data_IF_559480305832
#
_entry.id   IF_559480305832
#
_cell.length_a   1.000
_cell.length_b   1.000
_cell.length_c   1.000
_cell.angle_alpha   90.00
_cell.angle_beta   90.00
_cell.angle_gamma   90.00
#
_symmetry.space_group_name_H-M   'P 1'
#
loop_
_entity.id
_entity.type
_entity.pdbx_description
1 polymer ?
#
# COMPACT_ATOMS: atom_id res chain seq x y z
N UNK A 1 -4.26 24.99 2.65
CA UNK A 1 -5.77 24.69 3.60
C UNK A 1 -5.71 22.85 3.90
N UNK A 2 -5.80 23.04 4.84
CA UNK A 2 -5.66 21.53 5.83
C UNK A 2 -6.81 20.52 5.34
N UNK A 3 -6.23 19.42 4.94
CA UNK A 3 -6.94 18.13 4.36
C UNK A 3 -8.35 17.84 5.35
N UNK A 4 -9.34 18.39 4.93
CA UNK A 4 -10.71 17.88 5.47
C UNK A 4 -11.02 16.49 4.97
N UNK A 5 -10.91 15.08 5.57
CA UNK A 5 -11.81 14.09 5.15
C UNK A 5 -12.86 13.79 5.11
N UNK A 6 -13.58 13.09 4.13
CA UNK A 6 -15.33 13.56 3.90
C UNK A 6 -15.85 12.43 4.55
N UNK A 7 -15.50 11.05 4.87
CA UNK A 7 -15.32 9.85 5.80
C UNK A 7 -14.90 10.09 6.85
N UNK A 8 -15.82 9.34 7.78
CA UNK A 8 -15.76 9.30 9.51
C UNK A 8 -14.88 7.86 9.70
N UNK A 9 -13.20 7.86 9.85
CA UNK A 9 -12.49 7.16 10.08
C UNK A 9 -12.71 6.04 11.17
N UNK A 10 -13.55 6.65 11.97
CA UNK A 10 -13.98 5.64 13.50
C UNK A 10 -14.60 4.52 12.71
N UNK A 11 -15.28 4.50 11.89
CA UNK A 11 -16.05 3.45 11.09
C UNK A 11 -15.29 2.42 10.85
N UNK A 12 -14.09 2.56 10.47
CA UNK A 12 -13.22 1.73 10.26
C UNK A 12 -12.45 0.99 11.37
N UNK A 13 -12.87 -0.86 11.42
CA UNK A 13 -12.25 -0.97 12.84
C UNK A 13 -10.34 -1.57 12.87
N UNK A 14 -10.33 -1.01 13.80
CA UNK A 14 -8.71 -1.15 14.40
C UNK A 14 -7.79 -1.77 14.73
N UNK A 15 -7.22 -2.30 15.22
CA UNK A 15 -5.98 -3.23 15.68
C UNK A 15 -4.55 -2.36 16.21
N UNK A 16 -4.31 -1.72 17.06
CA UNK A 16 -3.48 -0.90 17.53
C UNK A 16 -2.06 -1.86 17.64
N UNK A 17 -0.83 -1.99 16.72
CA UNK A 17 -0.28 -3.00 16.57
C UNK A 17 1.03 -2.31 17.00
N UNK A 18 2.23 -1.51 17.81
CA UNK A 18 3.12 -1.19 17.90
C UNK A 18 2.96 0.49 17.96
N UNK A 19 1.75 0.65 18.50
CA UNK A 19 1.77 2.22 18.07
C UNK A 19 0.54 2.57 16.61
N UNK A 20 0.79 1.68 15.76
CA UNK A 20 -0.03 1.80 14.02
C UNK A 20 -1.56 1.37 14.34
N UNK A 21 -2.61 1.54 13.96
CA UNK A 21 -3.56 1.59 13.78
C UNK A 21 -4.34 0.79 12.92
N UNK A 22 -3.52 -0.33 12.69
CA UNK A 22 -3.94 -1.27 11.98
C UNK A 22 -5.22 -1.62 11.36
N UNK A 23 -6.06 -1.55 10.04
CA UNK A 23 -7.21 -1.59 9.62
C UNK A 23 -7.24 -3.52 10.17
N UNK A 24 -8.29 -3.76 11.29
CA UNK A 24 -8.66 -4.99 11.34
C UNK A 24 -9.77 -5.81 10.36
N UNK A 25 -9.36 -5.86 9.14
CA UNK A 25 -10.25 -6.40 8.02
C UNK A 25 -9.79 -7.19 7.15
N UNK A 26 -10.86 -8.05 6.45
CA UNK A 26 -10.32 -8.53 5.30
C UNK A 26 -10.21 -8.31 3.91
N UNK A 27 -10.09 -8.84 3.09
CA UNK A 27 -9.68 -8.26 1.27
C UNK A 27 -11.42 -7.85 1.02
N UNK A 28 -12.28 -8.73 1.28
CA UNK A 28 -13.79 -8.90 0.57
C UNK A 28 -14.44 -7.02 1.26
N UNK A 29 -14.52 -7.24 2.69
CA UNK A 29 -14.43 -5.92 3.01
C UNK A 29 -13.69 -4.43 2.63
N UNK A 30 -12.73 -4.22 2.29
CA UNK A 30 -11.79 -3.78 1.86
C UNK A 30 -12.03 -2.81 0.69
N UNK A 31 -12.16 -4.08 -0.34
CA UNK A 31 -12.84 -3.51 -1.71
C UNK A 31 -14.04 -3.12 -2.17
N UNK A 32 -15.34 -4.13 -0.87
CA UNK A 32 -16.36 -2.90 -1.05
C UNK A 32 -16.41 -1.94 -0.45
N UNK A 33 -15.52 -1.71 0.60
CA UNK A 33 -15.43 -0.51 1.42
C UNK A 33 -14.81 0.95 0.54
N UNK A 34 -13.91 0.70 -0.47
CA UNK A 34 -13.86 1.20 -1.08
C UNK A 34 -14.21 1.99 -2.65
N UNK A 35 -15.06 0.87 -2.93
CA UNK A 35 -16.07 0.82 -3.91
C UNK A 35 -17.39 1.51 -3.69
N UNK A 36 -17.58 1.50 -2.01
CA UNK A 36 -18.86 2.10 -1.72
C UNK A 36 -18.41 4.55 -1.57
N UNK A 37 -16.91 4.22 -1.21
CA UNK A 37 -16.90 5.20 -1.07
C UNK A 37 -15.43 6.06 -1.44
N UNK A 38 -15.33 5.44 -2.78
CA UNK A 38 -14.17 6.32 -3.84
C UNK A 38 -14.33 7.40 -3.88
N UNK A 39 -15.60 8.23 -4.37
CA UNK A 39 -15.79 9.65 -4.32
C UNK A 39 -15.66 10.73 -3.42
N UNK A 40 -15.57 9.98 -2.28
CA UNK A 40 -15.48 10.57 -1.08
C UNK A 40 -14.51 10.72 0.03
N UNK A 41 -13.22 9.28 -0.71
CA UNK A 41 -12.06 9.15 0.15
C UNK A 41 -10.85 9.37 -1.14
N UNK A 42 -11.14 9.99 -1.98
CA UNK A 42 -10.34 11.00 -3.11
C UNK A 42 -9.46 12.01 -2.32
N UNK A 43 -8.22 12.28 -2.68
CA UNK A 43 -7.16 13.07 -1.87
C UNK A 43 -7.18 12.69 -0.52
N UNK A 44 -7.46 11.13 0.05
CA UNK A 44 -6.59 10.34 0.75
C UNK A 44 -5.73 9.64 0.96
N UNK A 45 -5.05 8.67 1.30
CA UNK A 45 -4.11 7.72 1.40
C UNK A 45 -4.44 6.45 2.38
N UNK A 46 -4.18 5.20 1.72
CA UNK A 46 -4.01 3.85 2.07
C UNK A 46 -2.48 3.22 2.67
N UNK A 47 -2.02 2.87 3.52
CA UNK A 47 -0.47 2.74 3.57
C UNK A 47 -1.31 0.86 4.02
N UNK A 48 0.31 -0.03 3.31
CA UNK A 48 0.14 -1.59 3.05
C UNK A 48 1.27 -1.58 4.18
N UNK A 49 0.91 -1.60 5.35
CA UNK A 49 1.62 -1.60 6.51
C UNK A 49 1.84 -3.21 6.65
N UNK A 50 3.24 -3.93 7.18
CA UNK A 50 3.53 -4.92 7.12
C UNK A 50 4.73 -4.85 8.54
N UNK A 51 5.10 -5.76 9.10
CA UNK A 51 6.00 -5.80 9.90
C UNK A 51 7.40 -4.72 10.32
N UNK A 52 8.37 -4.90 8.82
CA UNK A 52 9.11 -3.41 8.88
C UNK A 52 8.44 -1.91 8.93
N UNK A 53 7.03 -1.82 8.13
CA UNK A 53 6.80 -0.54 8.19
C UNK A 53 6.43 -0.38 10.14
N UNK A 54 5.65 -1.04 10.72
CA UNK A 54 5.64 -1.27 11.87
C UNK A 54 6.13 -0.82 13.07
N UNK A 55 7.55 -1.70 12.86
CA UNK A 55 8.62 -1.49 13.55
C UNK A 55 9.33 -0.35 13.57
N UNK A 56 9.63 0.19 12.21
CA UNK A 56 9.82 2.05 11.89
C UNK A 56 9.06 3.07 12.15
N UNK A 57 7.42 2.09 12.50
CA UNK A 57 6.91 3.52 13.19
C UNK A 57 6.69 3.91 14.78
N UNK A 58 7.01 2.41 15.05
CA UNK A 58 7.43 2.01 16.96
C UNK A 58 8.84 2.90 17.17
N UNK A 59 9.72 3.04 16.21
CA UNK A 59 11.27 3.79 16.54
C UNK A 59 10.81 5.04 15.73
N UNK A 60 9.98 5.79 15.25
CA UNK A 60 9.61 7.09 14.56
C UNK A 60 8.67 7.47 14.51
N UNK A 61 8.20 8.53 15.81
CA UNK A 61 7.24 8.87 15.83
C UNK A 61 6.35 9.32 14.80
N UNK A 62 7.62 10.48 14.16
CA UNK A 62 6.40 11.23 12.79
C UNK A 62 6.26 10.19 11.47
N UNK A 63 7.18 9.02 11.59
CA UNK A 63 6.57 8.63 10.38
C UNK A 63 5.04 7.39 11.04
N UNK A 64 5.27 6.99 12.66
CA UNK A 64 4.29 6.45 13.03
C UNK A 64 2.62 7.40 12.81
N UNK A 65 2.98 8.78 12.99
CA UNK A 65 1.91 9.62 12.41
C UNK A 65 1.53 9.74 11.04
N UNK A 66 2.28 9.20 10.25
CA UNK A 66 2.04 9.04 9.07
C UNK A 66 1.10 7.95 8.78
N UNK A 67 1.61 6.93 9.34
CA UNK A 67 0.58 5.41 8.72
C UNK A 67 -0.68 5.75 9.51
N UNK A 68 -1.26 6.25 10.73
CA UNK A 68 -2.03 6.85 11.60
C UNK A 68 -3.14 7.71 10.60
N UNK A 69 -2.48 9.07 9.46
CA UNK A 69 -2.45 9.83 9.26
C UNK A 69 -3.37 9.57 8.23
N UNK A 70 -3.41 8.64 6.83
CA UNK A 70 -3.99 8.22 6.27
C UNK A 70 -5.62 7.78 6.58
N UNK A 71 -5.97 7.57 5.41
CA UNK A 71 -7.53 7.07 5.81
C UNK A 71 -7.22 5.35 6.59
N UNK A 72 -6.49 4.69 5.71
CA UNK A 72 -6.32 3.04 7.04
C UNK A 72 -4.34 2.39 6.80
N UNK A 73 -4.75 1.96 7.76
CA UNK A 73 -3.22 1.01 7.40
C UNK A 73 -3.46 -0.35 7.27
N UNK A 74 -3.47 -0.96 6.27
CA UNK A 74 -3.62 -2.36 5.70
C UNK A 74 -2.71 -3.60 6.09
N UNK A 75 -3.47 -4.42 6.72
CA UNK A 75 -2.16 -5.52 7.22
C UNK A 75 -1.80 -6.52 6.00
N UNK A 76 -0.83 -6.18 5.44
CA UNK A 76 0.03 -6.72 4.22
C UNK A 76 0.81 -8.06 5.01
N UNK A 77 1.05 -7.73 6.05
CA UNK A 77 1.84 -9.12 6.50
C UNK A 77 1.04 -10.00 7.70
N UNK A 78 1.41 -11.31 7.14
CA UNK A 78 0.79 -12.08 8.17
C UNK A 78 1.08 -12.41 9.70
N UNK A 79 1.75 -11.68 9.93
CA UNK A 79 2.00 -11.61 11.51
C UNK A 79 1.25 -10.42 11.91
N UNK A 80 0.66 -9.63 10.98
CA UNK A 80 -0.02 -8.25 11.91
C UNK A 80 -1.07 -9.34 12.03
N UNK A 81 -2.11 -9.64 10.88
CA UNK A 81 -3.18 -10.39 11.12
C UNK A 81 -3.47 -11.06 12.30
N UNK A 82 -2.13 -12.43 12.56
CA UNK A 82 -2.26 -13.14 13.83
C UNK A 82 -2.41 -12.21 14.87
N UNK A 83 -1.70 -11.38 15.30
CA UNK A 83 -1.50 -10.34 16.31
C UNK A 83 -2.88 -10.06 16.35
N UNK A 84 -3.72 -9.74 15.59
CA UNK A 84 -5.37 -9.18 15.21
C UNK A 84 -6.13 -10.07 16.02
N UNK A 85 -6.04 -10.93 15.24
CA UNK A 85 -6.19 -12.57 15.60
C UNK A 85 -6.17 -12.72 16.94
N UNK A 86 -5.58 -12.82 17.32
CA UNK A 86 -5.33 -12.77 18.84
C UNK A 86 -5.52 -12.11 19.80
N UNK A 87 -5.86 -10.89 19.43
CA UNK A 87 -6.38 -9.74 20.20
C UNK A 87 -7.68 -9.74 19.96
N UNK A 88 -8.63 -10.59 19.36
CA UNK A 88 -9.94 -10.95 19.28
C UNK A 88 -10.82 -10.19 18.02
N UNK A 89 -10.14 -9.82 17.28
CA UNK A 89 -10.18 -9.24 15.75
C UNK A 89 -10.40 -10.19 14.80
N UNK A 90 -11.32 -11.40 15.38
CA UNK A 90 -11.30 -13.25 14.29
C UNK A 90 -11.37 -12.79 12.72
N UNK A 91 -11.78 -11.72 12.52
CA UNK A 91 -12.30 -11.34 10.95
C UNK A 91 -10.85 -10.53 10.00
N UNK A 92 -9.71 -10.57 11.07
CA UNK A 92 -8.41 -9.66 10.43
C UNK A 92 -7.92 -10.59 9.84
N UNK A 93 -7.53 -9.92 8.39
CA UNK A 93 -6.96 -10.90 7.02
C UNK A 93 -5.57 -10.38 6.81
N UNK A 94 -4.98 -11.06 5.87
CA UNK A 94 -3.85 -10.77 5.33
C UNK A 94 -4.18 -9.78 3.83
N UNK A 95 -3.94 -8.85 3.74
CA UNK A 95 -4.56 -7.98 2.31
C UNK A 95 -3.30 -7.27 2.29
N UNK A 96 -3.09 -7.85 1.18
CA UNK A 96 -1.49 -7.88 0.58
C UNK A 96 -1.56 -6.35 -0.83
N UNK A 97 -1.03 -5.34 -0.95
CA UNK A 97 -0.45 -4.40 -1.61
C UNK A 97 -0.89 -5.31 -3.19
N UNK A 98 -0.43 -6.02 -3.64
CA UNK A 98 -0.63 -6.68 -4.83
C UNK A 98 -1.84 -7.67 -5.00
N UNK A 99 -2.17 -7.94 -4.04
CA UNK A 99 -3.70 -8.85 -3.91
C UNK A 99 -5.25 -7.79 -4.29
N UNK A 100 -4.80 -6.37 -3.22
CA UNK A 100 -5.85 -5.57 -3.13
C UNK A 100 -5.69 -4.76 -4.80
N UNK A 101 -4.40 -4.76 -5.66
CA UNK A 101 -4.55 -4.06 -6.96
C UNK A 101 -5.04 -5.19 -8.07
N UNK A 102 -5.05 -6.19 -7.86
CA UNK A 102 -5.57 -7.49 -8.43
C UNK A 102 -7.17 -7.22 -7.99
N UNK A 103 -7.72 -7.32 -7.58
CA UNK A 103 -9.38 -7.03 -6.86
C UNK A 103 -9.46 -5.64 -7.53
N UNK A 104 -8.85 -5.17 -7.68
CA UNK A 104 -9.50 -3.43 -7.89
C UNK A 104 -9.74 -3.16 -9.17
N UNK A 105 -8.50 -3.79 -9.81
CA UNK A 105 -7.96 -4.43 -11.48
C UNK A 105 -9.41 -4.62 -12.10
N UNK A 106 -10.04 -5.74 -11.40
CA UNK A 106 -10.63 -6.88 -12.02
C UNK A 106 -12.62 -5.61 -12.31
N UNK A 107 -12.48 -5.24 -11.02
CA UNK A 107 -13.27 -4.48 -11.40
C UNK A 107 -13.34 -3.22 -11.36
N UNK A 108 -12.36 -2.48 -11.50
CA UNK A 108 -12.42 -1.49 -13.11
C UNK A 108 -12.39 -1.58 -13.84
N UNK A 109 -12.55 -2.59 -14.78
CA UNK A 109 -12.54 -2.93 -15.98
C UNK A 109 -14.26 -3.05 -16.34
N UNK A 110 -15.00 -3.08 -15.39
CA UNK A 110 -16.53 -2.91 -15.19
C UNK A 110 -16.99 -1.57 -14.91
N UNK A 111 -16.11 -1.26 -13.77
CA UNK A 111 -16.83 -0.09 -13.50
C UNK A 111 -16.08 1.78 -13.84
N UNK A 112 -14.92 1.28 -15.25
CA UNK A 112 -13.93 2.13 -15.68
C UNK A 112 -13.54 3.50 -14.85
N UNK A 113 -13.17 2.81 -13.51
CA UNK A 113 -12.40 3.33 -12.75
C UNK A 113 -11.41 3.64 -13.59
N UNK A 114 -10.12 4.66 -13.14
CA UNK A 114 -8.82 5.35 -13.63
C UNK A 114 -8.04 5.29 -13.03
N UNK A 115 -6.92 4.53 -13.63
CA UNK A 115 -5.72 4.22 -12.39
C UNK A 115 -4.30 4.74 -13.21
N UNK A 116 -3.52 6.31 -11.98
CA UNK A 116 -2.55 6.38 -12.19
C UNK A 116 -1.38 5.88 -11.83
N UNK A 117 -0.38 5.41 -12.01
CA UNK A 117 1.20 4.76 -11.38
C UNK A 117 2.08 5.47 -11.42
N UNK A 118 2.35 5.86 -10.34
CA UNK A 118 3.50 6.82 -10.16
C UNK A 118 4.89 6.04 -9.24
N UNK A 119 5.57 6.42 -9.31
CA UNK A 119 6.70 5.13 -9.15
C UNK A 119 8.01 4.05 -9.86
N UNK A 120 9.09 3.57 -9.39
CA UNK A 120 9.41 2.56 -9.94
C UNK A 120 10.29 3.29 -11.26
N UNK A 121 10.75 2.28 -12.27
CA UNK A 121 11.70 2.63 -13.51
C UNK A 121 10.76 2.44 -14.37
N UNK A 122 11.38 3.15 -15.57
CA UNK A 122 10.51 3.17 -17.02
C UNK A 122 9.86 2.04 -17.34
N UNK A 123 11.29 1.13 -17.50
CA UNK A 123 10.96 -0.22 -17.80
C UNK A 123 10.09 -0.45 -17.24
N UNK A 124 9.99 -0.52 -15.86
CA UNK A 124 8.99 -1.32 -15.72
C UNK A 124 7.51 -1.08 -15.48
N UNK A 125 7.22 0.18 -15.67
CA UNK A 125 6.36 0.62 -15.78
C UNK A 125 5.46 0.11 -17.58
N UNK A 126 6.63 0.11 -18.33
CA UNK A 126 6.62 -0.25 -19.55
C UNK A 126 5.55 -2.15 -19.90
N UNK A 127 6.53 -2.35 -18.97
CA UNK A 127 6.11 -3.57 -18.85
C UNK A 127 4.77 -4.29 -18.05
N UNK A 128 4.44 -3.21 -16.64
CA UNK A 128 3.34 -2.87 -16.38
C UNK A 128 1.88 -2.74 -17.03
N UNK A 129 2.43 -1.88 -17.91
CA UNK A 129 1.36 -1.30 -18.48
C UNK A 129 0.54 -2.56 -19.66
N UNK A 130 1.69 -3.29 -20.46
CA UNK A 130 1.24 -4.50 -21.66
C UNK A 130 0.78 -5.29 -19.99
N UNK A 131 1.39 -5.93 -19.55
CA UNK A 131 0.52 -7.34 -18.93
C UNK A 131 -0.76 -6.85 -18.23
N UNK A 132 -0.83 -5.29 -18.00
CA UNK A 132 -2.29 -5.44 -17.27
C UNK A 132 -3.26 -4.80 -18.33
N UNK A 133 -2.87 -4.19 -19.82
CA UNK A 133 -3.69 -4.03 -21.08
C UNK A 133 -4.19 -5.58 -21.23
N UNK A 134 -3.14 -6.48 -21.40
CA UNK A 134 -3.46 -8.11 -21.41
C UNK A 134 -4.07 -8.56 -20.59
N UNK A 135 -4.24 -8.79 -19.52
CA UNK A 135 -4.87 -9.19 -18.48
C UNK A 135 -6.17 -8.82 -17.82
N UNK A 136 -6.18 -7.37 -18.34
CA UNK A 136 -7.63 -6.72 -17.58
C UNK A 136 -8.39 -6.16 -18.87
N UNK A 137 -8.48 -6.56 -19.92
CA UNK A 137 -9.19 -5.45 -20.99
C UNK A 137 -10.68 -4.28 -21.06
N UNK A 138 -9.82 -3.31 -21.24
CA UNK A 138 -11.23 -2.57 -20.60
C UNK A 138 -10.41 -1.52 -19.35
N UNK A 139 -9.39 -2.13 -18.84
CA UNK A 139 -8.90 -1.09 -17.77
C UNK A 139 -8.86 0.11 -18.28
N UNK A 140 -8.71 1.32 -17.45
CA UNK A 140 -8.30 2.65 -17.82
C UNK A 140 -7.47 2.96 -16.67
N UNK A 141 -5.89 2.80 -18.09
CA UNK A 141 -4.36 3.41 -17.50
C UNK A 141 -4.32 5.33 -17.93
N UNK A 142 -4.73 5.69 -16.78
CA UNK A 142 -4.84 7.38 -17.04
C UNK A 142 -3.48 8.26 -17.42
N UNK A 143 -2.57 7.37 -16.95
CA UNK A 143 -0.84 7.76 -16.61
C UNK A 143 -0.06 7.13 -15.79
N UNK A 144 1.44 6.86 -16.22
CA UNK A 144 2.21 6.36 -15.66
C UNK A 144 3.64 7.66 -15.61
N UNK A 145 3.95 7.27 -14.56
CA UNK A 145 4.87 8.11 -14.25
C UNK A 145 6.45 8.00 -13.60
N UNK A 146 7.51 7.44 -13.35
CA UNK A 146 8.45 7.63 -13.30
C UNK A 146 9.33 8.58 -13.06
N UNK A 147 9.64 8.74 -11.31
CA UNK A 147 9.86 10.20 -10.75
C UNK A 147 11.27 9.98 -10.71
N UNK A 148 12.44 11.07 -11.16
CA UNK A 148 14.03 10.84 -10.93
C UNK A 148 14.51 10.24 -9.40
N UNK A 149 15.68 9.27 -9.06
CA UNK A 149 16.35 8.93 -8.43
C UNK A 149 16.96 9.96 -6.77
N UNK A 150 16.22 11.56 -7.19
CA UNK A 150 16.25 12.24 -6.28
C UNK A 150 15.07 13.30 -5.89
N UNK A 151 15.50 13.44 -4.56
CA UNK A 151 14.19 14.93 -4.55
C UNK A 151 13.77 15.72 -5.46
N UNK A 152 12.26 15.97 -5.49
CA UNK A 152 12.06 16.93 -6.44
C UNK A 152 12.45 18.15 -5.85
N UNK A 153 12.08 19.29 -6.84
CA UNK A 153 12.29 20.56 -6.76
C UNK A 153 10.46 20.81 -6.20
N UNK A 154 10.33 22.21 -5.43
CA UNK A 154 8.99 22.46 -5.06
C UNK A 154 7.76 22.79 -6.34
N UNK A 155 8.73 23.18 -7.64
CA UNK A 155 8.08 23.23 -8.92
C UNK A 155 7.95 22.16 -9.99
N UNK A 156 9.17 21.50 -9.40
CA UNK A 156 8.68 20.06 -10.41
C UNK A 156 7.44 19.12 -10.00
N UNK A 157 7.71 19.62 -8.14
CA UNK A 157 6.29 18.47 -7.45
C UNK A 157 5.13 19.10 -7.85
N UNK A 158 4.76 20.92 -7.95
CA UNK A 158 3.83 21.32 -8.63
C UNK A 158 3.30 20.69 -10.07
N UNK A 159 3.77 20.28 -10.52
CA UNK A 159 4.23 20.06 -12.66
C UNK A 159 3.40 18.64 -12.05
N UNK A 160 3.94 17.77 -11.17
CA UNK A 160 3.69 16.39 -11.11
C UNK A 160 2.44 16.38 -10.41
N UNK A 161 2.00 16.85 -9.29
CA UNK A 161 0.37 16.84 -8.67
C UNK A 161 -0.56 17.21 -9.91
N UNK A 162 -0.38 18.75 -10.65
CA UNK A 162 -1.40 19.15 -11.80
C UNK A 162 -1.16 17.87 -13.17
N UNK A 163 -0.07 17.39 -13.28
CA UNK A 163 -0.67 16.20 -14.50
C UNK A 163 -1.26 15.39 -13.82
N UNK A 164 -1.00 14.31 -12.72
CA UNK A 164 -2.07 13.44 -12.06
C UNK A 164 -3.41 14.08 -11.90
N UNK A 165 -3.61 15.18 -11.91
CA UNK A 165 -4.93 15.84 -11.53
C UNK A 165 -5.72 15.68 -13.09
N UNK A 166 -5.02 16.01 -13.71
CA UNK A 166 -5.78 16.33 -15.41
C UNK A 166 -5.96 15.30 -15.99
N UNK A 167 -5.66 14.00 -15.52
CA UNK A 167 -5.97 12.57 -15.69
C UNK A 167 -6.97 12.18 -15.38
N UNK A 168 -7.66 13.01 -13.57
CA UNK A 168 -8.85 12.97 -13.38
C UNK A 168 -8.98 11.05 -12.53
N UNK A 169 -8.06 10.86 -11.97
CA UNK A 169 -7.69 9.60 -11.48
C UNK A 169 -8.53 9.49 -10.06
N UNK A 170 -9.14 7.44 -10.01
CA UNK A 170 -9.82 7.37 -9.09
C UNK A 170 -8.48 6.83 -8.19
N UNK A 171 -8.01 5.64 -8.60
CA UNK A 171 -6.55 5.36 -7.89
C UNK A 171 -5.22 6.02 -8.03
N UNK A 172 -4.51 6.22 -7.56
CA UNK A 172 -3.64 6.75 -7.40
C UNK A 172 -2.36 5.44 -7.08
N UNK A 173 -1.44 4.44 -7.43
CA UNK A 173 -0.66 3.70 -7.08
C UNK A 173 0.75 4.25 -6.94
N UNK A 174 1.02 3.96 -5.41
CA UNK A 174 2.78 4.69 -5.29
C UNK A 174 3.50 3.35 -5.19
N UNK A 175 4.42 3.49 -5.86
CA UNK A 175 5.85 2.21 -6.12
C UNK A 175 6.73 2.77 -5.95
N UNK A 176 7.43 3.62 -4.72
CA UNK A 176 8.48 4.25 -4.20
C UNK A 176 8.98 3.36 -3.81
N UNK A 177 8.59 2.61 -2.56
CA UNK A 177 9.24 1.80 -1.64
C UNK A 177 8.83 2.64 -0.05
N UNK A 178 9.04 1.63 1.02
CA UNK A 178 8.56 1.80 1.98
C UNK A 178 10.21 2.85 2.46
N UNK A 179 10.50 4.08 3.37
CA UNK A 179 9.09 4.67 3.61
C UNK A 179 8.92 6.24 3.06
N UNK A 180 9.34 5.75 2.08
CA UNK A 180 9.00 7.00 0.94
C UNK A 180 8.01 6.87 0.36
N UNK A 181 7.30 5.95 -0.16
CA UNK A 181 5.64 6.20 -0.58
C UNK A 181 5.03 6.49 0.32
N UNK A 182 5.11 6.81 1.67
CA UNK A 182 3.91 6.44 2.62
C UNK A 182 4.39 7.86 2.78
N UNK A 183 5.67 8.66 2.82
CA UNK A 183 6.22 9.77 3.65
C UNK A 183 5.63 11.25 1.95
N UNK A 184 6.16 10.19 0.85
CA UNK A 184 4.86 11.42 -0.18
C UNK A 184 3.69 11.56 -0.15
N UNK A 185 2.63 10.09 0.36
CA UNK A 185 1.40 10.43 0.04
C UNK A 185 0.89 10.91 0.97
N UNK A 186 1.41 11.29 2.73
CA UNK A 186 1.38 12.06 3.11
C UNK A 186 1.28 13.51 3.04
N UNK A 187 2.53 13.99 2.30
CA UNK A 187 2.97 15.17 2.07
C UNK A 187 1.68 15.77 0.69
N UNK A 188 0.74 14.42 -0.13
CA UNK A 188 0.36 14.87 -1.09
C UNK A 188 -1.27 14.98 -0.13
N UNK A 189 -1.77 14.50 0.51
CA UNK A 189 -2.96 14.45 0.71
C UNK A 189 -3.44 15.66 0.93
N UNK A 190 -4.71 15.52 0.08
CA UNK A 190 -5.63 16.57 -0.50
C UNK A 190 -5.11 17.34 -1.58
N UNK A 191 -4.06 16.87 -1.95
CA UNK A 191 -3.42 17.53 -3.52
C UNK A 191 -3.73 17.21 -4.24
N UNK A 192 -3.59 15.28 -4.08
CA UNK A 192 -4.30 15.14 -5.59
C UNK A 192 -5.36 14.47 -5.14
N UNK A 193 -5.98 14.41 -6.57
CA UNK A 193 -7.71 14.42 -6.70
C UNK A 193 -7.99 12.84 -6.60
N UNK A 194 -6.66 11.60 -6.37
CA UNK A 194 -7.22 10.34 -6.48
C UNK A 194 -6.89 9.75 -5.09
N UNK A 195 -7.22 8.39 -4.75
CA UNK A 195 -7.09 7.84 -3.74
C UNK A 195 -5.63 7.50 -3.97
N UNK A 196 -4.51 7.60 -2.74
CA UNK A 196 -3.02 7.42 -3.04
C UNK A 196 -3.07 5.73 -2.15
N UNK A 197 -2.44 4.62 -2.85
CA UNK A 197 -2.44 3.22 -2.43
C UNK A 197 -0.79 3.21 -2.48
N UNK A 198 -0.13 2.86 -1.49
CA UNK A 198 1.59 2.55 -0.96
C UNK A 198 2.04 1.48 -1.57
N UNK A 199 1.79 0.72 -2.71
CA UNK A 199 1.88 -0.44 -3.46
C UNK A 199 3.25 -1.10 -3.13
N UNK A 200 4.74 -0.24 -2.84
CA UNK A 200 6.06 -0.74 -3.43
C UNK A 200 6.25 -1.61 -4.17
N UNK A 201 6.64 -2.48 -4.21
CA UNK A 201 7.01 -3.86 -4.84
C UNK A 201 5.59 -4.70 -5.90
N UNK A 202 4.57 -4.04 -5.38
CA UNK A 202 3.62 -4.53 -6.70
C UNK A 202 3.61 -4.61 -7.87
N UNK A 203 3.97 -3.14 -8.82
CA UNK A 203 4.83 -2.88 -9.55
C UNK A 203 5.54 -4.02 -10.54
N UNK A 204 6.82 -4.36 -9.53
CA UNK A 204 7.43 -5.42 -9.82
C UNK A 204 7.07 -6.97 -10.33
N UNK A 205 5.60 -6.83 -9.49
CA UNK A 205 4.90 -8.58 -9.38
C UNK A 205 3.88 -8.16 -10.40
N UNK A 206 3.43 -7.54 -10.53
CA UNK A 206 2.77 -6.95 -12.29
C UNK A 206 3.40 -7.14 -13.49
N UNK A 207 4.22 -6.41 -13.62
CA UNK A 207 5.53 -6.44 -14.57
C UNK A 207 6.14 -7.83 -14.83
N UNK A 208 6.08 -8.88 -14.00
CA UNK A 208 6.68 -10.01 -13.66
C UNK A 208 8.07 -10.24 -13.69
N UNK A 209 8.89 -9.11 -13.43
CA UNK A 209 10.32 -8.85 -12.80
C UNK A 209 10.58 -9.68 -11.30
N UNK A 210 9.31 -9.96 -10.57
CA UNK A 210 9.75 -10.61 -9.35
C UNK A 210 8.67 -11.50 -9.72
N UNK A 211 9.06 -13.17 -9.39
CA UNK A 211 8.36 -13.80 -9.02
C UNK A 211 7.58 -13.86 -8.12
N UNK A 212 6.13 -14.15 -7.75
CA UNK A 212 5.52 -14.51 -6.90
C UNK A 212 5.58 -15.73 -5.62
N UNK A 213 5.72 -16.02 -4.66
CA UNK A 213 5.91 -17.17 -3.99
C UNK A 213 4.49 -17.85 -4.43
N UNK A 214 4.93 -19.39 -4.61
CA UNK A 214 3.65 -20.55 -4.54
C UNK A 214 2.32 -20.09 -4.22
N UNK A 215 1.29 -20.05 -4.19
CA UNK A 215 0.22 -19.93 -3.81
C UNK A 215 0.45 -20.74 -2.20
N UNK A 216 0.78 -22.12 -1.99
CA UNK A 216 0.66 -22.55 -1.04
C UNK A 216 1.49 -21.63 -0.24
N UNK A 217 2.83 -21.42 -0.09
CA UNK A 217 3.69 -20.39 0.47
C UNK A 217 2.54 -19.15 1.02
N UNK A 218 2.01 -18.41 -0.03
CA UNK A 218 1.15 -17.33 0.13
C UNK A 218 0.42 -17.77 1.60
N UNK A 219 -0.28 -18.45 1.53
CA UNK A 219 -1.96 -19.17 2.62
C UNK A 219 -0.97 -19.53 3.69
N UNK A 220 0.72 -19.95 3.68
CA UNK A 220 0.83 -20.12 5.14
C UNK A 220 1.70 -19.08 5.79
N UNK A 221 1.62 -17.95 4.94
CA UNK A 221 2.52 -16.43 5.31
C UNK A 221 4.16 -16.76 4.89
N UNK A 222 4.50 -17.42 4.36
CA UNK A 222 5.94 -17.67 4.29
C UNK A 222 6.34 -17.25 2.80
N UNK A 223 5.35 -16.29 2.04
CA UNK A 223 5.96 -15.41 0.80
C UNK A 223 7.19 -15.01 1.40
N UNK A 224 7.12 -13.87 2.98
CA UNK A 224 8.92 -13.63 3.23
C UNK A 224 10.08 -14.40 2.86
N UNK A 225 9.61 -15.76 3.28
CA UNK A 225 10.83 -16.48 2.91
C UNK A 225 11.28 -16.62 1.42
N UNK A 226 10.36 -16.81 0.52
CA UNK A 226 10.49 -16.90 -0.60
C UNK A 226 11.11 -15.12 -1.36
N UNK A 227 10.93 -14.22 -0.76
CA UNK A 227 11.42 -12.95 -1.12
C UNK A 227 12.90 -12.99 -0.54
N UNK A 228 12.90 -13.47 0.59
CA UNK A 228 14.25 -13.74 0.85
C UNK A 228 15.39 -14.32 0.43
N UNK A 229 15.21 -15.76 -0.25
CA UNK A 229 15.90 -16.51 -1.10
C UNK A 229 15.97 -15.92 -2.46
N UNK A 230 15.30 -15.71 -2.89
CA UNK A 230 15.54 -13.96 -4.07
C UNK A 230 16.53 -13.03 -3.86
N UNK A 231 16.15 -12.59 -2.93
CA UNK A 231 17.05 -11.16 -2.62
C UNK A 231 17.87 -11.24 -1.47
N UNK A 232 18.49 -12.40 -0.52
CA UNK A 232 19.21 -12.31 0.32
C UNK A 232 19.94 -11.17 0.97
N UNK A 233 20.82 -10.98 0.26
CA UNK A 233 21.77 -9.54 0.58
C UNK A 233 20.80 -8.52 1.10
N UNK A 234 19.57 -7.94 0.76
CA UNK A 234 19.11 -6.69 0.98
C UNK A 234 17.97 -7.17 1.98
N UNK A 235 17.76 -8.36 1.91
CA UNK A 235 16.57 -8.66 2.52
C UNK A 235 16.71 -9.40 4.50
N UNK A 236 17.91 -9.74 4.12
CA UNK A 236 18.18 -10.60 5.28
C UNK A 236 18.42 -10.04 6.65
N UNK A 237 18.95 -8.91 7.02
CA UNK A 237 19.42 -8.29 7.41
C UNK A 237 18.28 -7.28 8.31
N UNK A 238 17.40 -7.25 7.35
CA UNK A 238 16.32 -5.74 7.12
C UNK A 238 15.22 -6.97 8.16
N UNK A 239 15.28 -8.27 7.89
CA UNK A 239 13.93 -9.55 8.54
C UNK A 239 14.42 -9.86 9.71
N UNK A 240 15.87 -9.69 9.85
CA UNK A 240 16.28 -10.16 11.34
C UNK A 240 16.48 -9.35 12.00
N UNK A 241 16.25 -7.85 12.19
CA UNK A 241 16.35 -6.85 12.60
C UNK A 241 14.67 -6.64 13.24
N UNK A 242 14.26 -6.46 11.98
CA UNK A 242 12.73 -5.87 12.21
C UNK A 242 11.65 -6.89 13.03
N UNK A 243 11.97 -8.82 12.23
CA UNK A 243 11.45 -9.56 13.16
C UNK A 243 11.52 -10.07 14.43
N UNK A 244 12.61 -9.93 14.83
CA UNK A 244 13.22 -9.95 16.15
C UNK A 244 12.72 -8.75 17.42
N UNK A 245 12.31 -7.97 16.72
CA UNK A 245 12.00 -6.21 17.42
C UNK A 245 10.00 -6.46 17.53
N UNK A 246 9.75 -6.95 16.24
CA UNK A 246 8.46 -7.07 16.33
C UNK A 246 7.82 -8.56 16.94
N UNK A 247 8.40 -9.42 17.34
CA UNK A 247 7.95 -10.75 17.92
C UNK A 247 8.13 -10.03 19.64
N UNK A 248 9.05 -9.88 19.69
CA UNK A 248 9.34 -9.28 21.08
C UNK A 248 8.45 -8.07 21.52
N UNK A 249 8.63 -7.03 21.38
CA UNK A 249 7.23 -6.16 21.14
C UNK A 249 5.76 -6.07 21.03
N UNK A 250 5.24 -6.81 19.63
CA UNK A 250 4.00 -7.13 19.56
C UNK A 250 3.28 -8.27 20.19
N UNK A 251 4.00 -9.37 20.13
CA UNK A 251 3.54 -10.82 20.22
C UNK A 251 3.73 -11.29 22.23
N UNK A 252 5.06 -10.89 22.81
CA UNK A 252 5.62 -11.14 23.73
C UNK A 252 5.06 -9.55 24.98
N UNK A 253 5.40 -8.93 24.46
CA UNK A 253 5.32 -7.53 25.47
C UNK A 253 3.45 -6.70 25.38
N UNK A 254 2.59 -7.13 24.39
CA UNK A 254 1.24 -6.95 23.75
C UNK A 254 1.42 -5.24 23.47
N UNK A 255 2.51 -4.90 22.81
CA UNK A 255 2.57 -3.71 22.44
C UNK A 255 1.55 -3.53 21.37
#
# INVERSE_FOLDING_TARGET
MEYKRKVDKKCIPTCNIMGVNIAAINMEWLVDYLEKNISEIKGDYVCVSNVHTTVTSFEDADYCAIQNGGLMAIPDGGPLSTVGQKRGHKNMERTTGPSLMGEIFEISAKKGYRHYFYGSKEETLELLYQKLTSNYPGIQIAGMYSPPFRPLTEEEDKVIIERINETKPDFVWVGLGAPKQEKWMAAHQGKIDGLMLGVGAGFDYYAENIKRAPMWMQKHNLEWVYRLVQDPKRLFKRYWSTNTKFIWNAMIRGK
#
